data_IF_014220175680
#
_entry.id   IF_014220175680
#
_cell.length_a   1.000
_cell.length_b   1.000
_cell.length_c   1.000
_cell.angle_alpha   90.00
_cell.angle_beta   90.00
_cell.angle_gamma   90.00
#
_symmetry.space_group_name_H-M   'P 1'
#
loop_
_entity.id
_entity.type
_entity.pdbx_description
1 polymer ?
#
# COMPACT_ATOMS: atom_id res chain seq x y z
N UNK A 1 19.40 -9.23 -2.83
CA UNK A 1 18.02 -9.65 -2.07
C UNK A 1 17.85 -10.87 -2.09
N UNK A 2 17.26 -11.27 -0.31
CA UNK A 2 16.81 -12.87 0.13
C UNK A 2 15.74 -13.05 -0.83
N UNK A 3 14.94 -12.51 -1.27
CA UNK A 3 13.33 -13.02 -1.87
C UNK A 3 14.19 -13.15 -3.12
N UNK A 4 15.27 -12.86 -4.35
CA UNK A 4 15.21 -13.38 -5.13
C UNK A 4 16.47 -14.95 -5.01
N UNK A 5 16.56 -15.48 -3.90
CA UNK A 5 16.79 -16.77 -3.93
C UNK A 5 15.99 -17.87 -3.84
N UNK A 6 16.49 -19.03 -4.79
CA UNK A 6 15.82 -19.92 -4.76
C UNK A 6 15.21 -20.70 -3.30
N UNK A 7 14.34 -21.21 -3.10
CA UNK A 7 14.52 -22.17 -1.86
C UNK A 7 13.47 -23.28 -2.21
N UNK A 8 14.58 -24.42 -1.94
CA UNK A 8 14.43 -25.67 -2.76
C UNK A 8 13.35 -26.25 -1.81
N UNK A 9 13.43 -26.13 -0.74
CA UNK A 9 12.16 -26.27 0.13
C UNK A 9 10.29 -25.57 -0.03
N UNK A 10 10.72 -24.62 -0.33
CA UNK A 10 9.19 -24.20 -0.87
C UNK A 10 8.40 -24.96 -1.49
N UNK A 11 6.98 -25.22 -1.42
CA UNK A 11 5.95 -25.89 -1.89
C UNK A 11 6.04 -25.32 -3.56
N UNK A 12 6.04 -26.07 -4.67
CA UNK A 12 5.52 -25.12 -5.45
C UNK A 12 4.49 -24.81 -6.18
N UNK A 13 3.32 -25.28 -5.46
CA UNK A 13 2.36 -24.38 -5.64
C UNK A 13 1.80 -24.66 -3.90
N UNK A 14 1.38 -23.49 -3.39
CA UNK A 14 0.81 -23.16 -2.31
C UNK A 14 -1.04 -22.98 -2.19
N UNK A 15 -1.32 -22.70 -3.52
CA UNK A 15 -3.04 -22.82 -3.42
C UNK A 15 -3.85 -21.77 -2.41
N UNK A 16 -2.65 -20.77 -1.95
CA UNK A 16 -3.40 -19.45 -1.47
C UNK A 16 -4.22 -18.51 -1.84
N UNK A 17 -5.28 -17.86 -1.42
CA UNK A 17 -6.12 -16.67 -2.38
C UNK A 17 -4.80 -15.69 -2.80
N UNK A 18 -3.79 -15.50 -2.47
CA UNK A 18 -2.86 -14.46 -3.27
C UNK A 18 -2.11 -15.18 -4.29
N UNK A 19 -1.81 -16.66 -4.07
CA UNK A 19 -1.49 -17.23 -5.14
C UNK A 19 -1.82 -17.07 -6.38
N UNK A 20 -3.33 -17.79 -5.90
CA UNK A 20 -4.63 -17.89 -6.79
C UNK A 20 -5.05 -16.56 -7.80
N UNK A 21 -4.74 -15.28 -6.77
CA UNK A 21 -5.30 -13.86 -7.95
C UNK A 21 -3.52 -13.55 -8.48
N UNK A 22 -2.61 -13.86 -7.58
CA UNK A 22 -1.50 -13.92 -9.04
C UNK A 22 -1.79 -14.41 -10.54
N UNK A 23 -2.22 -15.89 -10.37
CA UNK A 23 -2.30 -16.31 -11.49
C UNK A 23 -3.72 -16.04 -12.18
N UNK A 24 -4.83 -15.52 -11.77
CA UNK A 24 -5.77 -15.44 -12.74
C UNK A 24 -5.91 -13.79 -13.23
N UNK A 25 -4.97 -12.86 -12.19
CA UNK A 25 -5.11 -11.60 -13.13
C UNK A 25 -3.62 -11.21 -13.40
N UNK A 26 -2.78 -12.38 -13.48
CA UNK A 26 -1.35 -11.95 -14.26
C UNK A 26 -0.26 -10.83 -13.12
N UNK A 27 -0.91 -10.61 -11.80
CA UNK A 27 0.24 -9.67 -11.17
C UNK A 27 1.09 -10.41 -10.27
N UNK A 28 2.04 -9.72 -9.84
CA UNK A 28 3.49 -10.21 -9.23
C UNK A 28 2.81 -10.45 -8.18
N UNK A 29 2.21 -9.69 -6.97
CA UNK A 29 1.79 -9.74 -5.56
C UNK A 29 2.72 -9.16 -4.54
N UNK A 30 2.98 -9.81 -3.97
CA UNK A 30 3.76 -9.74 -2.40
C UNK A 30 4.98 -9.94 -2.72
N UNK A 31 5.15 -11.26 -3.30
CA UNK A 31 6.55 -11.21 -4.22
C UNK A 31 6.98 -10.68 -5.10
N UNK A 32 6.48 -10.36 -5.64
CA UNK A 32 6.68 -9.33 -6.75
C UNK A 32 7.35 -7.76 -6.40
N UNK A 33 7.10 -7.27 -5.05
CA UNK A 33 7.38 -6.49 -4.20
C UNK A 33 8.56 -6.73 -4.05
N UNK A 34 9.06 -7.73 -3.31
CA UNK A 34 10.08 -8.30 -2.28
C UNK A 34 11.27 -8.28 -2.89
N UNK A 35 10.59 -9.30 -4.45
CA UNK A 35 12.45 -9.37 -5.43
C UNK A 35 12.04 -8.31 -6.14
N UNK A 36 11.88 -7.13 -6.44
CA UNK A 36 11.74 -5.49 -6.56
C UNK A 36 12.69 -4.94 -5.51
N UNK A 37 12.60 -5.27 -4.29
CA UNK A 37 13.17 -4.77 -2.99
C UNK A 37 11.94 -3.36 -2.58
N UNK A 38 11.12 -4.33 -2.60
CA UNK A 38 9.83 -3.30 -2.16
C UNK A 38 9.68 -1.52 -2.82
N UNK A 39 9.71 -1.29 -4.15
CA UNK A 39 9.39 -0.04 -4.90
C UNK A 39 8.44 0.95 -3.91
N UNK A 40 7.42 0.30 -3.98
CA UNK A 40 5.99 0.80 -3.38
C UNK A 40 6.08 1.42 -2.10
N UNK A 41 6.87 0.71 -1.43
CA UNK A 41 6.90 1.22 0.06
C UNK A 41 8.30 2.00 0.48
N UNK A 42 8.93 2.46 -0.72
CA UNK A 42 10.12 3.51 -0.51
C UNK A 42 9.96 4.26 -1.57
N UNK A 43 9.53 3.98 -2.85
CA UNK A 43 9.00 5.43 -3.75
C UNK A 43 7.34 5.97 -3.59
N UNK A 44 6.51 5.12 -2.84
CA UNK A 44 5.25 5.83 -2.69
C UNK A 44 4.92 5.82 -1.56
N UNK A 45 5.28 4.97 -0.22
CA UNK A 45 4.80 5.40 1.17
C UNK A 45 5.78 6.15 1.26
N UNK A 46 6.89 5.93 1.89
CA UNK A 46 7.91 7.02 2.72
C UNK A 46 7.85 8.57 2.31
N UNK A 47 7.89 8.65 0.43
CA UNK A 47 7.88 9.67 0.01
C UNK A 47 6.48 10.44 0.15
N UNK A 48 5.38 9.20 0.67
CA UNK A 48 4.01 10.52 0.70
C UNK A 48 4.48 10.49 2.29
N UNK A 49 4.46 10.05 3.13
CA UNK A 49 4.70 10.18 4.24
C UNK A 49 5.44 11.50 4.92
N UNK A 50 6.76 11.47 4.58
CA UNK A 50 7.89 12.41 4.61
C UNK A 50 7.25 13.98 3.74
N UNK A 51 6.38 13.85 2.90
CA UNK A 51 6.16 14.74 2.45
C UNK A 51 4.52 15.08 2.95
N UNK A 52 3.76 14.49 3.54
CA UNK A 52 2.69 14.99 4.59
C UNK A 52 3.56 15.81 5.90
N UNK A 53 4.47 15.33 6.49
CA UNK A 53 5.12 15.87 7.71
C UNK A 53 5.66 16.88 7.20
N UNK A 54 6.15 16.92 6.45
CA UNK A 54 7.08 18.42 5.86
C UNK A 54 6.23 19.29 5.35
N UNK A 55 4.63 19.50 5.02
CA UNK A 55 3.78 20.20 5.24
C UNK A 55 3.18 20.38 6.89
N UNK A 56 3.61 19.99 7.29
CA UNK A 56 2.90 20.35 8.98
C UNK A 56 1.75 19.40 9.34
N UNK A 57 1.34 18.50 8.47
CA UNK A 57 0.26 17.13 8.27
C UNK A 57 0.53 16.72 10.11
N UNK A 58 -0.56 16.41 10.95
CA UNK A 58 -0.46 15.39 11.87
C UNK A 58 -0.32 13.96 11.25
N UNK A 59 0.56 13.13 12.52
CA UNK A 59 1.11 11.86 12.27
C UNK A 59 0.03 11.27 11.74
N UNK A 60 -1.12 11.18 11.83
CA UNK A 60 -1.95 10.35 11.55
C UNK A 60 -2.72 10.40 9.97
N UNK A 61 -2.89 11.81 9.53
CA UNK A 61 -2.47 12.17 8.40
C UNK A 61 -1.47 11.61 7.11
N UNK A 62 -0.24 11.96 7.75
CA UNK A 62 1.01 11.32 7.25
C UNK A 62 0.55 9.77 6.62
N UNK A 63 0.29 9.36 7.47
CA UNK A 63 0.25 7.63 7.58
C UNK A 63 -0.82 7.23 6.59
N UNK A 64 -2.06 7.75 6.67
CA UNK A 64 -3.34 7.89 5.86
C UNK A 64 -2.48 8.30 4.34
N UNK A 65 -2.28 8.79 3.65
CA UNK A 65 -1.54 9.70 2.66
C UNK A 65 -0.05 8.89 2.35
N UNK A 66 0.12 8.30 3.11
CA UNK A 66 1.14 7.16 2.69
C UNK A 66 0.48 5.90 2.34
N UNK A 67 -0.66 5.31 3.15
CA UNK A 67 -1.46 3.85 2.49
C UNK A 67 -2.22 4.31 1.22
N UNK A 68 -2.61 5.76 1.03
CA UNK A 68 -3.43 5.89 -0.15
C UNK A 68 -2.37 5.78 -1.11
N UNK A 69 -0.81 6.46 -1.26
CA UNK A 69 0.02 6.24 -2.49
C UNK A 69 -0.11 4.98 -2.79
N UNK A 70 0.08 3.85 -1.35
CA UNK A 70 0.28 2.76 -2.10
C UNK A 70 -0.65 2.03 -2.68
N UNK A 71 -2.17 2.21 -2.03
CA UNK A 71 -3.58 1.57 -2.49
C UNK A 71 -3.57 2.28 -4.41
N UNK A 72 -3.47 3.56 -3.82
CA UNK A 72 -3.19 4.28 -5.79
C UNK A 72 -3.05 3.34 -6.98
N UNK A 73 -1.35 2.64 -6.42
CA UNK A 73 -0.45 1.75 -7.17
C UNK A 73 -0.52 0.48 -7.05
N UNK A 74 -1.06 -0.16 -6.29
CA UNK A 74 -0.51 -1.64 -6.01
C UNK A 74 -1.74 -2.71 -6.38
N UNK A 75 -1.02 -3.67 -7.01
CA UNK A 75 -2.28 -4.81 -7.38
C UNK A 75 -2.22 -5.70 -6.33
N UNK A 76 -3.19 -5.49 -5.81
CA UNK A 76 -3.74 -5.93 -3.98
C UNK A 76 -4.32 -7.10 -4.75
N UNK A 77 -3.11 -8.00 -4.20
CA UNK A 77 -4.23 -9.31 -4.26
C UNK A 77 -5.36 -9.74 -3.35
N UNK A 78 -5.46 -9.62 -1.96
CA UNK A 78 -6.64 -9.02 -0.76
C UNK A 78 -8.09 -8.51 -2.02
N UNK A 79 -7.44 -7.50 -2.49
CA UNK A 79 -8.89 -6.79 -3.23
C UNK A 79 -9.22 -7.26 -4.62
N UNK A 80 -8.21 -8.12 -5.28
CA UNK A 80 -8.67 -8.61 -6.42
C UNK A 80 -9.07 -10.07 -6.04
N UNK A 81 -8.65 -10.88 -5.26
CA UNK A 81 -9.24 -11.97 -4.67
C UNK A 81 -10.82 -11.80 -4.03
N UNK A 82 -11.05 -10.64 -3.96
CA UNK A 82 -12.64 -10.49 -3.30
C UNK A 82 -13.42 -10.09 -4.24
N UNK A 83 -13.29 -8.92 -4.96
CA UNK A 83 -13.75 -7.93 -5.81
C UNK A 83 -13.26 -7.50 -6.96
N UNK A 84 -12.02 -8.44 -7.55
CA UNK A 84 -11.88 -8.34 -8.95
C UNK A 84 -11.17 -7.63 -9.53
N UNK A 85 -11.10 -6.94 -10.64
CA UNK A 85 -10.09 -5.56 -11.58
C UNK A 85 -11.03 -4.21 -11.04
N UNK A 86 -12.33 -4.50 -10.85
CA UNK A 86 -13.25 -3.67 -10.88
C UNK A 86 -13.27 -2.75 -9.58
N UNK A 87 -13.38 -3.49 -8.53
CA UNK A 87 -12.88 -3.20 -6.90
C UNK A 87 -11.41 -2.66 -7.03
N UNK A 88 -10.32 -3.45 -7.58
CA UNK A 88 -9.63 -2.80 -7.90
C UNK A 88 -9.21 -1.75 -8.25
N UNK A 89 -9.53 -1.03 -9.01
CA UNK A 89 -9.36 0.08 -10.11
C UNK A 89 -10.54 1.36 -9.18
N UNK A 90 -11.38 0.78 -8.86
CA UNK A 90 -12.03 1.77 -7.50
C UNK A 90 -11.43 2.32 -6.92
N UNK A 91 -10.84 1.34 -5.83
CA UNK A 91 -10.27 1.66 -5.01
C UNK A 91 -8.56 2.29 -5.17
N UNK A 92 -7.76 1.87 -6.55
CA UNK A 92 -6.81 2.65 -6.90
C UNK A 92 -7.22 3.96 -7.56
N UNK A 93 -8.55 4.36 -8.27
CA UNK A 93 -9.13 5.89 -8.22
C UNK A 93 -9.27 6.72 -7.22
N UNK A 94 -10.20 5.75 -6.64
CA UNK A 94 -10.47 6.81 -5.35
C UNK A 94 -9.30 7.44 -4.26
N UNK A 95 -8.19 6.41 -4.15
CA UNK A 95 -7.04 6.84 -3.56
C UNK A 95 -6.31 7.70 -4.35
N UNK A 96 -6.08 7.98 -5.61
CA UNK A 96 -5.70 8.94 -6.53
C UNK A 96 -6.37 10.30 -6.10
N UNK A 97 -7.49 10.64 -5.81
CA UNK A 97 -8.49 11.12 -6.16
C UNK A 97 -8.38 12.14 -4.53
N UNK A 98 -8.49 11.12 -3.36
CA UNK A 98 -7.90 11.82 -2.12
C UNK A 98 -6.47 12.48 -2.06
N UNK A 99 -5.85 12.04 -2.89
CA UNK A 99 -4.09 12.19 -2.78
C UNK A 99 -3.93 14.01 -3.81
N UNK A 100 -4.97 13.69 -4.88
CA UNK A 100 -5.06 14.76 -5.94
C UNK A 100 -5.55 16.30 -5.33
N UNK A 101 -6.99 16.09 -4.52
CA UNK A 101 -7.18 17.36 -3.67
C UNK A 101 -6.44 17.44 -2.26
N UNK A 102 -5.53 17.36 -2.31
CA UNK A 102 -4.48 17.52 -1.16
C UNK A 102 -4.29 16.41 0.26
N UNK A 103 -4.83 15.38 0.00
CA UNK A 103 -4.93 14.37 0.95
C UNK A 103 -5.83 14.40 2.25
N UNK A 104 -5.33 13.47 2.72
CA UNK A 104 -6.65 13.18 4.16
C UNK A 104 -6.29 14.52 5.00
N UNK A 105 -5.84 15.47 4.95
CA UNK A 105 -5.32 17.04 6.00
C UNK A 105 -6.54 17.94 5.45
N UNK A 106 -7.08 17.40 4.17
CA UNK A 106 -8.45 18.87 3.72
C UNK A 106 -9.67 18.50 3.98
N UNK A 107 -10.35 19.42 4.24
CA UNK A 107 -11.70 18.81 3.74
C UNK A 107 -12.37 18.14 2.50
N UNK A 108 -11.90 18.81 1.81
CA UNK A 108 -11.96 18.07 0.37
C UNK A 108 -11.73 16.75 0.29
N UNK A 109 -10.36 16.55 0.85
CA UNK A 109 -9.69 15.03 1.14
C UNK A 109 -10.29 14.20 1.99
N UNK A 110 -10.85 14.73 3.18
CA UNK A 110 -11.68 14.09 3.64
C UNK A 110 -13.00 13.14 3.77
N UNK A 111 -13.50 14.41 2.94
CA UNK A 111 -14.84 13.95 1.98
C UNK A 111 -14.40 12.84 0.90
N UNK A 112 -13.56 13.33 -0.05
CA UNK A 112 -12.97 11.79 -0.81
C UNK A 112 -12.79 10.83 -0.09
N UNK A 113 -12.16 10.54 0.71
CA UNK A 113 -11.92 9.42 1.82
C UNK A 113 -13.23 8.85 2.61
N UNK A 114 -13.96 9.63 2.74
CA UNK A 114 -15.19 8.59 3.33
C UNK A 114 -15.94 8.19 1.54
N UNK A 115 -15.71 8.64 0.76
CA UNK A 115 -16.28 8.01 -0.11
C UNK A 115 -15.60 6.73 -1.26
N UNK A 116 -14.25 6.75 -0.58
CA UNK A 116 -13.19 5.50 -1.10
C UNK A 116 -13.75 4.72 -0.08
N UNK A 117 -13.65 4.87 1.13
CA UNK A 117 -14.65 4.21 1.94
C UNK A 117 -15.56 3.13 2.00
N UNK A 118 -16.56 4.37 1.91
CA UNK A 118 -17.90 3.52 1.25
C UNK A 118 -18.26 2.91 0.33
N UNK A 119 -16.91 3.30 -0.92
CA UNK A 119 -16.93 2.10 -2.15
C UNK A 119 -16.49 0.86 -1.76
N UNK A 120 -15.42 1.14 -0.97
CA UNK A 120 -14.48 -0.30 -0.34
C UNK A 120 -15.92 -1.21 0.37
N UNK A 121 -16.41 -0.74 1.34
CA UNK A 121 -17.62 -1.22 1.76
C UNK A 121 -18.60 -1.81 1.12
N UNK A 122 -18.99 -1.40 0.27
CA UNK A 122 -20.29 -1.58 -0.70
C UNK A 122 -19.31 -2.85 -1.44
N UNK A 123 -18.77 -2.84 -2.06
CA UNK A 123 -18.00 -3.68 -2.34
C UNK A 123 -17.11 -4.85 -1.58
N UNK A 124 -17.19 -5.01 -0.30
CA UNK A 124 -16.73 -6.01 0.79
C UNK A 124 -15.15 -6.40 0.79
N UNK A 125 -14.58 -5.39 0.04
CA UNK A 125 -13.28 -5.11 0.21
C UNK A 125 -12.36 -4.73 0.66
N UNK A 126 -11.42 -4.96 1.02
CA UNK A 126 -9.95 -4.10 1.63
C UNK A 126 -8.55 -4.32 1.65
N UNK A 127 -8.16 -3.14 1.18
CA UNK A 127 -6.11 -3.30 0.70
C UNK A 127 -5.37 -3.86 1.95
N UNK A 128 -5.76 -5.20 2.08
CA UNK A 128 -5.02 -5.84 2.60
C UNK A 128 -3.31 -5.77 2.23
N UNK A 129 -2.96 -5.95 1.22
CA UNK A 129 -1.60 -5.79 0.58
C UNK A 129 -0.88 -4.55 0.74
N UNK A 130 -1.78 -3.56 1.04
CA UNK A 130 -1.26 -1.66 1.17
C UNK A 130 -1.21 -1.62 2.38
N UNK A 131 -1.63 -2.43 3.27
CA UNK A 131 -1.91 -2.19 4.88
C UNK A 131 -0.38 -2.80 5.42
N UNK A 132 -0.29 -4.08 4.45
CA UNK A 132 0.95 -4.69 4.66
C UNK A 132 2.35 -4.04 4.53
N UNK A 133 2.25 -3.20 3.06
CA UNK A 133 3.61 -2.25 2.71
C UNK A 133 3.46 -0.92 3.66
N UNK A 134 2.09 -0.49 3.91
CA UNK A 134 2.12 0.45 5.00
C UNK A 134 3.12 0.21 6.39
N UNK A 135 2.82 -0.68 7.18
CA UNK A 135 3.79 -1.66 7.88
C UNK A 135 4.93 -1.54 7.70
N UNK A 136 5.39 -1.70 6.57
CA UNK A 136 6.84 -1.92 6.10
C UNK A 136 7.84 -0.47 6.06
N UNK A 137 6.51 0.24 5.28
CA UNK A 137 7.11 1.36 5.88
C UNK A 137 7.35 2.41 6.70
N UNK A 138 6.15 2.27 7.64
CA UNK A 138 6.72 2.68 8.93
C UNK A 138 7.66 2.16 9.50
N UNK A 139 8.37 0.86 9.37
CA UNK A 139 9.07 0.43 10.36
C UNK A 139 10.38 0.77 9.43
N UNK A 140 10.56 0.98 8.02
CA UNK A 140 11.54 1.71 7.46
C UNK A 140 11.82 3.23 8.21
N UNK A 141 10.98 4.18 8.26
CA UNK A 141 10.79 5.19 8.95
C UNK A 141 11.48 5.29 10.02
N UNK A 142 11.30 4.15 10.60
CA UNK A 142 11.11 4.07 12.30
C UNK A 142 12.87 4.13 12.04
N UNK A 143 13.76 3.26 11.49
CA UNK A 143 14.77 2.57 11.52
C UNK A 143 15.73 4.48 11.20
N UNK A 144 15.15 4.71 10.20
CA UNK A 144 16.28 5.92 9.89
C UNK A 144 16.32 6.77 10.54
N UNK A 145 14.61 7.44 11.35
CA UNK A 145 14.91 8.28 12.39
C UNK A 145 15.91 8.07 13.83
N UNK A 146 15.89 6.38 13.74
CA UNK A 146 16.80 6.05 14.78
C UNK A 146 18.37 6.00 14.64
N UNK A 147 18.74 5.95 13.14
CA UNK A 147 19.82 6.25 12.99
C UNK A 147 20.65 7.77 13.11
N UNK A 148 19.69 8.57 13.14
CA UNK A 148 19.43 9.92 12.94
C UNK A 148 19.96 10.36 14.41
N UNK A 149 19.60 9.38 15.53
CA UNK A 149 20.02 9.77 16.92
C UNK A 149 21.13 9.17 17.80
N UNK A 150 21.09 8.16 16.98
CA UNK A 150 22.38 7.28 17.50
C UNK A 150 24.00 7.31 16.97
N UNK A 151 23.90 8.63 16.62
CA UNK A 151 25.20 9.23 15.88
C UNK A 151 25.79 10.96 16.50
N UNK A 152 24.74 11.16 17.73
CA UNK A 152 25.28 12.71 18.54
C UNK A 152 25.63 12.35 19.46
#
# INVERSE_FOLDING_TARGET
ALARLHDRGAPGTTGNKGELACRQYQVDGARGQARAGFPLVTGAGLSALHASRSRGDSETTARLNALLAIIARLDDTCVLSRGGETALLALQTGAARVLAVGGAATAAGTQALLALEAAALERGVSPGGAADLLAATLFLDRLTEGDAHGNA
#
